data_IF_250462451133
#
_entry.id   IF_250462451133
#
_cell.length_a   1.000
_cell.length_b   1.000
_cell.length_c   1.000
_cell.angle_alpha   90.00
_cell.angle_beta   90.00
_cell.angle_gamma   90.00
#
_symmetry.space_group_name_H-M   'P 1'
#
loop_
_entity.id
_entity.type
_entity.pdbx_description
1 polymer ?
#
# COMPACT_ATOMS: atom_id res chain seq x y z
N UNK A 1 -21.88 11.96 9.83
CA UNK A 1 -22.15 10.51 8.69
C UNK A 1 -22.98 9.06 9.36
N UNK A 2 -23.85 8.83 8.40
CA UNK A 2 -24.28 7.57 8.22
C UNK A 2 -23.40 6.36 7.71
N UNK A 3 -24.11 5.37 7.60
CA UNK A 3 -23.49 4.29 6.87
C UNK A 3 -23.37 4.30 5.68
N UNK A 4 -24.27 4.33 5.10
CA UNK A 4 -24.38 4.98 3.71
C UNK A 4 -23.62 6.23 3.16
N UNK A 5 -23.34 7.35 3.61
CA UNK A 5 -22.60 8.15 3.50
C UNK A 5 -21.04 7.75 4.03
N UNK A 6 -20.22 7.42 4.66
CA UNK A 6 -19.25 6.31 4.70
C UNK A 6 -19.12 5.85 3.84
N UNK A 7 -19.81 4.65 3.22
CA UNK A 7 -19.62 3.97 2.48
C UNK A 7 -19.12 4.60 1.18
N UNK A 8 -20.12 5.67 0.34
CA UNK A 8 -20.13 6.47 -0.31
C UNK A 8 -18.53 7.22 -0.39
N UNK A 9 -18.56 7.57 0.91
CA UNK A 9 -17.10 8.24 0.99
C UNK A 9 -15.62 7.21 0.76
N UNK A 10 -16.28 5.64 1.20
CA UNK A 10 -14.62 5.29 0.91
C UNK A 10 -13.94 5.23 -0.56
N UNK A 11 -12.41 4.98 -0.25
CA UNK A 11 -11.71 4.62 -1.96
C UNK A 11 -11.05 3.46 -1.68
N UNK A 12 -10.80 2.71 -2.25
CA UNK A 12 -9.66 1.62 -2.52
C UNK A 12 -9.80 0.50 -1.90
N UNK A 13 -11.32 0.38 -1.67
CA UNK A 13 -12.10 -1.05 -1.16
C UNK A 13 -12.76 -1.76 -2.23
N UNK A 14 -13.31 -2.92 -1.63
CA UNK A 14 -14.46 -4.07 -2.48
C UNK A 14 -15.48 -4.32 -2.24
N UNK A 15 -15.26 -4.66 -0.57
CA UNK A 15 -16.23 -4.59 0.42
C UNK A 15 -16.48 -3.70 1.73
N UNK A 16 -17.57 -3.80 1.77
CA UNK A 16 -18.01 -2.43 2.98
C UNK A 16 -19.22 -3.57 3.91
N UNK A 17 -18.85 -3.02 5.27
CA UNK A 17 -19.60 -3.93 6.47
C UNK A 17 -19.94 -2.65 7.55
N UNK A 18 -21.26 -2.90 7.36
CA UNK A 18 -21.84 -2.02 8.59
C UNK A 18 -22.46 -3.17 9.76
N UNK A 19 -21.50 -2.99 11.12
CA UNK A 19 -22.23 -4.21 12.07
C UNK A 19 -23.31 -2.98 12.89
N UNK A 20 -23.67 -4.06 13.48
CA UNK A 20 -24.93 -3.69 14.38
C UNK A 20 -24.74 -2.56 15.74
N UNK A 21 -23.99 -2.40 16.06
CA UNK A 21 -23.63 -1.14 16.70
C UNK A 21 -22.54 -0.16 16.18
N UNK A 22 -22.94 0.22 14.71
CA UNK A 22 -22.98 1.34 13.77
C UNK A 22 -21.21 1.63 13.50
N UNK A 23 -20.69 0.42 13.75
CA UNK A 23 -19.11 0.36 13.18
C UNK A 23 -19.16 -0.14 11.96
N UNK A 24 -18.09 0.77 10.75
CA UNK A 24 -18.22 0.76 9.52
C UNK A 24 -16.66 0.30 9.23
N UNK A 25 -16.48 -0.71 8.29
CA UNK A 25 -14.90 -1.00 7.70
C UNK A 25 -15.17 -1.49 6.28
N UNK A 26 -13.82 -1.22 6.39
CA UNK A 26 -13.63 -1.58 4.40
C UNK A 26 -13.01 -2.58 4.10
N UNK A 27 -13.21 -3.32 2.91
CA UNK A 27 -12.33 -4.69 2.68
C UNK A 27 -11.94 -4.09 1.10
N UNK A 28 -10.40 -5.13 1.48
CA UNK A 28 -9.75 -4.54 0.19
C UNK A 28 -9.94 -6.06 -0.99
N UNK A 29 -10.16 -6.64 -0.46
CA UNK A 29 -10.31 -8.32 -0.95
C UNK A 29 -11.89 -8.44 -1.75
N UNK A 30 -11.85 -9.18 -2.10
CA UNK A 30 -12.86 -9.84 -2.69
C UNK A 30 -13.31 -11.02 -1.82
N UNK A 31 -14.50 -11.98 -1.85
CA UNK A 31 -14.86 -13.20 -0.70
C UNK A 31 -13.70 -13.90 -1.09
N UNK A 32 -13.83 -14.31 -1.98
CA UNK A 32 -12.51 -15.59 -2.94
C UNK A 32 -11.18 -15.16 -2.29
N UNK A 33 -10.48 -13.99 -2.45
CA UNK A 33 -9.44 -13.99 -1.99
C UNK A 33 -9.38 -13.90 -0.57
N UNK A 34 -10.08 -13.72 -0.19
CA UNK A 34 -10.43 -13.54 1.63
C UNK A 34 -10.36 -15.18 1.96
N UNK A 35 -11.32 -16.37 0.97
CA UNK A 35 -11.03 -17.81 1.25
C UNK A 35 -9.67 -18.22 1.37
N UNK A 36 -9.11 -17.54 0.15
CA UNK A 36 -7.46 -17.81 -0.51
C UNK A 36 -6.42 -17.82 1.12
N UNK A 37 -6.57 -16.18 1.02
CA UNK A 37 -5.97 -16.32 2.07
C UNK A 37 -6.16 -16.44 3.67
N UNK A 38 -7.07 -17.14 4.01
CA UNK A 38 -7.62 -17.78 4.93
C UNK A 38 -6.94 -18.96 5.44
N UNK A 39 -6.66 -19.70 4.23
CA UNK A 39 -5.68 -21.17 4.45
C UNK A 39 -4.63 -20.96 5.31
N UNK A 40 -4.36 -19.52 5.33
CA UNK A 40 -3.07 -19.29 6.42
C UNK A 40 -3.46 -18.37 7.45
N UNK A 41 -3.29 -18.28 8.75
CA UNK A 41 -3.98 -17.54 9.77
C UNK A 41 -3.15 -16.71 9.60
N UNK A 42 -1.84 -15.84 9.12
CA UNK A 42 -1.09 -14.86 9.26
C UNK A 42 -1.43 -14.07 8.08
N UNK A 43 -2.09 -14.89 6.61
CA UNK A 43 -2.20 -13.88 5.32
C UNK A 43 -3.90 -13.79 5.54
N UNK A 44 -4.79 -14.52 6.44
CA UNK A 44 -6.05 -14.23 6.44
C UNK A 44 -5.81 -12.72 7.73
N UNK A 45 -4.81 -12.68 8.21
CA UNK A 45 -4.75 -11.30 9.21
C UNK A 45 -4.44 -10.50 8.28
N UNK A 46 -3.34 -10.53 7.60
CA UNK A 46 -2.67 -9.05 7.11
C UNK A 46 -3.65 -9.18 5.39
N UNK A 47 -4.86 -9.68 5.26
CA UNK A 47 -5.84 -9.26 4.17
C UNK A 47 -7.01 -8.59 4.45
N UNK A 48 -6.62 -8.62 6.16
CA UNK A 48 -7.85 -7.72 6.74
C UNK A 48 -6.97 -6.42 7.04
N UNK A 49 -6.13 -5.95 6.82
CA UNK A 49 -6.12 -4.75 7.21
C UNK A 49 -6.18 -3.49 6.29
N UNK A 50 -6.29 -2.43 6.66
CA UNK A 50 -7.18 -1.24 6.21
C UNK A 50 -5.82 -0.75 4.89
N UNK A 51 -4.90 -1.05 4.90
CA UNK A 51 -3.68 -0.52 4.21
C UNK A 51 -4.52 0.08 2.55
N UNK A 52 -4.16 1.65 2.29
CA UNK A 52 -4.07 2.50 0.76
C UNK A 52 -5.82 2.24 0.84
N UNK A 53 -6.67 1.92 1.88
CA UNK A 53 -8.01 2.42 1.91
C UNK A 53 -7.77 4.19 2.26
N UNK A 54 -8.72 4.77 2.41
CA UNK A 54 -9.15 6.66 2.37
C UNK A 54 -10.49 6.46 2.18
N UNK A 55 -10.73 7.85 3.27
CA UNK A 55 -11.90 8.55 2.97
C UNK A 55 -11.77 9.71 1.96
N UNK A 56 -12.43 9.79 1.25
CA UNK A 56 -12.76 11.22 0.17
C UNK A 56 -13.85 12.05 0.60
N UNK A 57 -13.70 13.45 1.22
CA UNK A 57 -14.67 14.21 2.27
C UNK A 57 -14.51 15.30 1.74
N UNK A 58 -15.35 16.32 1.66
CA UNK A 58 -15.68 17.91 2.00
C UNK A 58 -16.32 18.68 3.42
N UNK A 59 -15.11 19.35 3.54
CA UNK A 59 -16.14 19.81 5.13
C UNK A 59 -15.96 21.47 4.79
N UNK A 60 -16.66 22.29 5.01
CA UNK A 60 -16.35 23.77 5.28
C UNK A 60 -15.66 23.82 6.91
N UNK A 61 -15.80 23.14 7.94
CA UNK A 61 -15.17 23.23 9.11
C UNK A 61 -13.64 23.23 9.49
N UNK A 62 -13.16 23.13 10.56
CA UNK A 62 -11.74 23.27 10.50
C UNK A 62 -11.08 22.13 11.85
N UNK A 63 -12.48 21.27 11.74
CA UNK A 63 -12.63 19.59 12.88
C UNK A 63 -13.16 18.64 12.32
N UNK A 64 -12.75 17.74 12.80
CA UNK A 64 -12.71 16.29 11.81
C UNK A 64 -12.67 15.56 13.28
N UNK A 65 -13.74 14.29 14.05
CA UNK A 65 -13.44 13.50 15.18
C UNK A 65 -14.53 12.44 14.30
N UNK A 66 -14.07 10.78 15.14
CA UNK A 66 -14.95 9.72 14.89
C UNK A 66 -14.32 8.99 16.11
N UNK A 67 -15.17 7.66 16.17
CA UNK A 67 -15.00 6.54 17.15
C UNK A 67 -14.26 5.94 16.31
N UNK A 68 -13.32 4.82 16.91
CA UNK A 68 -12.62 3.84 15.96
C UNK A 68 -12.35 2.48 16.68
N UNK A 69 -12.04 1.68 15.98
CA UNK A 69 -11.81 0.45 16.87
C UNK A 69 -10.47 -0.12 15.77
N UNK A 70 -9.47 -0.14 16.37
CA UNK A 70 -8.17 -0.87 15.61
C UNK A 70 -7.86 -1.98 16.11
N UNK A 71 -7.53 -2.70 15.36
CA UNK A 71 -6.96 -4.40 15.93
C UNK A 71 -5.35 -4.35 15.19
N UNK A 72 -4.76 -4.51 16.42
CA UNK A 72 -3.56 -4.27 16.18
C UNK A 72 -2.99 -5.77 15.56
N UNK A 73 -2.16 -5.51 14.53
CA UNK A 73 -1.27 -7.31 14.29
C UNK A 73 -1.36 -8.42 15.42
N UNK A 74 -1.01 -7.76 16.73
CA UNK A 74 -0.82 -8.57 17.77
C UNK A 74 -1.72 -9.18 18.12
N UNK A 75 -2.81 -8.27 18.49
CA UNK A 75 -4.26 -8.64 18.99
C UNK A 75 -4.86 -9.76 17.69
N UNK A 76 -4.55 -9.22 16.75
CA UNK A 76 -4.96 -10.83 15.49
C UNK A 76 -3.92 -11.71 15.24
N UNK A 77 -3.25 -11.68 15.72
CA UNK A 77 -2.02 -12.35 15.96
C UNK A 77 -2.54 -13.85 17.17
N UNK A 78 -2.90 -13.22 18.08
CA UNK A 78 -3.60 -14.20 19.23
C UNK A 78 -4.41 -15.41 18.94
N UNK A 79 -5.35 -15.10 18.06
CA UNK A 79 -6.26 -16.34 17.56
C UNK A 79 -5.32 -17.56 16.56
N UNK A 80 -4.19 -16.36 15.55
CA UNK A 80 -3.24 -17.55 14.91
C UNK A 80 -2.61 -17.93 15.67
N UNK A 81 -1.71 -17.97 16.90
CA UNK A 81 -1.00 -18.48 17.69
C UNK A 81 -1.86 -19.40 18.53
N UNK A 82 -2.96 -19.43 18.81
CA UNK A 82 -4.05 -20.58 19.39
C UNK A 82 -4.24 -21.49 18.12
N UNK A 83 -4.04 -21.34 17.10
CA UNK A 83 -4.30 -22.19 16.13
C UNK A 83 -2.70 -22.94 15.80
N UNK A 84 -1.33 -22.18 15.71
CA UNK A 84 -0.30 -22.59 15.02
C UNK A 84 0.39 -23.48 16.22
N UNK A 85 -0.21 -23.44 17.40
CA UNK A 85 0.81 -24.03 18.68
C UNK A 85 1.62 -22.91 18.90
N UNK A 86 2.29 -23.57 20.48
CA UNK A 86 4.18 -22.68 20.49
C UNK A 86 5.01 -23.02 19.95
N UNK A 87 5.27 -23.80 18.94
CA UNK A 87 6.48 -23.96 17.85
C UNK A 87 6.40 -22.59 16.80
N UNK A 88 5.09 -22.85 16.41
CA UNK A 88 4.40 -21.48 15.56
C UNK A 88 5.06 -19.76 15.97
N UNK A 89 4.47 -20.15 17.35
CA UNK A 89 4.57 -18.67 18.47
C UNK A 89 6.16 -18.18 18.34
N UNK A 90 6.47 -19.28 18.88
CA UNK A 90 8.55 -18.98 18.47
C UNK A 90 9.09 -18.51 17.52
N UNK A 91 8.73 -19.44 16.58
CA UNK A 91 9.09 -18.66 15.39
C UNK A 91 8.54 -17.53 14.78
N UNK A 92 7.49 -17.13 15.11
CA UNK A 92 6.71 -15.53 15.05
C UNK A 92 7.27 -14.82 16.06
N UNK A 93 7.47 -14.94 17.21
CA UNK A 93 8.45 -14.15 18.28
C UNK A 93 9.74 -14.14 18.27
N UNK A 94 10.54 -15.49 17.51
CA UNK A 94 12.14 -14.89 16.88
C UNK A 94 11.93 -14.00 15.52
N UNK A 95 10.96 -13.67 15.38
CA UNK A 95 10.99 -13.32 14.21
C UNK A 95 11.14 -11.33 14.27
N UNK A 96 9.83 -11.12 15.27
CA UNK A 96 10.03 -10.08 15.90
C UNK A 96 10.66 -9.80 16.71
N UNK A 97 11.22 -10.27 17.23
CA UNK A 97 12.79 -10.21 18.16
C UNK A 97 13.59 -9.54 17.81
N UNK A 98 14.20 -10.97 16.24
CA UNK A 98 15.22 -10.15 15.41
C UNK A 98 15.07 -8.96 14.61
N UNK A 99 13.80 -8.32 14.05
CA UNK A 99 13.38 -6.98 13.95
C UNK A 99 13.40 -6.30 15.05
N UNK A 100 13.57 -5.77 15.81
CA UNK A 100 13.73 -5.24 17.41
C UNK A 100 14.84 -4.71 17.44
N UNK A 101 15.58 -6.31 17.06
CA UNK A 101 17.16 -6.02 17.54
C UNK A 101 17.82 -5.21 16.36
N UNK A 102 17.26 -5.29 15.35
CA UNK A 102 17.99 -4.49 14.32
C UNK A 102 16.95 -3.34 14.17
N UNK A 103 17.07 -2.98 14.92
CA UNK A 103 15.77 -1.29 14.92
C UNK A 103 14.35 -0.65 14.70
N UNK A 104 13.56 -1.91 14.14
CA UNK A 104 12.63 -1.64 13.87
C UNK A 104 11.71 -1.00 14.61
N UNK A 105 11.15 0.34 14.32
CA UNK A 105 10.51 1.03 15.05
C UNK A 105 9.60 -0.01 15.67
N UNK A 106 9.27 0.36 17.02
CA UNK A 106 7.99 -0.11 17.96
C UNK A 106 6.08 -0.46 17.28
N UNK A 107 5.82 -1.47 17.49
CA UNK A 107 4.23 -1.58 17.20
C UNK A 107 3.20 -0.19 16.84
N UNK A 108 3.60 0.61 18.23
CA UNK A 108 3.06 1.68 18.19
C UNK A 108 2.64 2.55 17.24
N UNK A 109 3.70 3.04 16.33
CA UNK A 109 4.03 3.95 15.31
C UNK A 109 2.92 3.90 14.25
N UNK A 110 2.71 2.33 14.00
CA UNK A 110 1.62 1.52 12.78
C UNK A 110 0.43 2.08 12.66
N UNK A 111 0.08 2.36 13.66
CA UNK A 111 -1.83 2.74 14.03
C UNK A 111 -2.38 4.59 13.97
N UNK A 112 -1.16 5.15 12.80
CA UNK A 112 -1.49 6.54 12.76
C UNK A 112 -2.71 6.35 11.74
N UNK A 113 -3.56 7.17 11.94
CA UNK A 113 -4.40 7.77 10.62
C UNK A 113 -3.56 9.15 10.11
N UNK A 114 -3.76 9.34 8.70
CA UNK A 114 -3.19 10.55 8.22
C UNK A 114 -4.30 11.35 7.69
N UNK A 115 -4.95 12.28 8.35
CA UNK A 115 -5.71 13.72 7.70
C UNK A 115 -4.72 14.71 6.46
N UNK A 116 -5.27 14.52 5.01
CA UNK A 116 -4.36 15.20 4.17
C UNK A 116 -5.57 16.13 3.28
N UNK A 117 -5.50 17.96 3.44
CA UNK A 117 -5.88 18.62 2.61
C UNK A 117 -5.72 19.01 0.96
N UNK A 118 -6.84 19.26 0.90
CA UNK A 118 -5.76 19.66 -1.23
C UNK A 118 -5.75 21.03 -0.58
N UNK A 119 -5.12 21.61 0.23
CA UNK A 119 -3.96 22.47 0.57
C UNK A 119 -2.87 22.10 0.69
N UNK A 120 -3.08 21.20 0.92
CA UNK A 120 -1.78 20.13 0.93
C UNK A 120 -1.00 20.12 2.86
N UNK A 121 -2.28 20.24 3.52
CA UNK A 121 -1.91 20.19 5.08
C UNK A 121 -1.95 18.64 5.43
N UNK A 122 -0.40 17.76 6.16
CA UNK A 122 -0.86 16.82 6.50
C UNK A 122 -1.20 16.25 8.20
N UNK A 123 -1.82 15.95 8.75
CA UNK A 123 -1.89 15.84 9.99
C UNK A 123 -2.29 14.50 10.74
N UNK A 124 -1.35 13.59 11.25
CA UNK A 124 -1.14 12.39 11.65
C UNK A 124 -1.32 12.13 12.94
N UNK A 125 -2.20 11.12 13.18
CA UNK A 125 -2.93 11.07 14.66
C UNK A 125 -2.92 9.87 14.84
N UNK A 126 -3.24 9.19 16.32
CA UNK A 126 -3.61 7.85 16.89
C UNK A 126 -4.47 7.78 17.50
N UNK A 127 -5.44 7.11 18.00
CA UNK A 127 -7.10 7.03 18.48
C UNK A 127 -6.05 7.13 20.34
N UNK A 128 -6.93 7.67 20.57
CA UNK A 128 -6.70 8.06 21.91
C UNK A 128 -8.03 7.08 22.81
N UNK A 129 -8.01 6.29 23.38
CA UNK A 129 -9.35 5.68 24.29
C UNK A 129 -10.52 5.07 22.98
N UNK A 130 -10.21 4.85 21.65
CA UNK A 130 -11.68 4.86 20.58
C UNK A 130 -11.20 5.79 19.83
N UNK A 131 -10.81 7.06 20.40
CA UNK A 131 -11.37 8.39 19.93
C UNK A 131 -10.50 8.53 19.30
N UNK A 132 -10.21 9.66 18.05
CA UNK A 132 -9.64 10.02 17.09
C UNK A 132 -10.82 11.99 16.58
N UNK A 133 -9.32 12.64 16.76
CA UNK A 133 -9.94 13.90 16.37
C UNK A 133 -8.70 14.91 15.55
N UNK A 134 -9.19 15.91 14.68
CA UNK A 134 -8.06 16.28 13.85
C UNK A 134 -8.55 18.19 14.16
N UNK A 135 -7.55 19.25 14.25
CA UNK A 135 -7.76 19.92 13.54
C UNK A 135 -6.83 20.65 12.52
N UNK A 136 -7.54 21.44 11.61
CA UNK A 136 -6.38 22.07 10.43
C UNK A 136 -7.06 23.07 9.90
N UNK A 137 -6.13 23.68 9.07
CA UNK A 137 -6.54 25.25 9.27
C UNK A 137 -7.66 25.44 7.54
N UNK A 138 -8.76 25.76 8.03
CA UNK A 138 -9.52 26.19 7.23
C UNK A 138 -10.68 27.59 7.72
N UNK A 139 -9.40 28.85 8.09
CA UNK A 139 -10.05 30.20 8.13
C UNK A 139 -11.13 30.88 7.64
N UNK A 140 -11.13 30.45 6.49
CA UNK A 140 -12.32 30.79 5.19
C UNK A 140 -13.22 30.33 5.35
N UNK A 141 -13.48 29.39 6.15
CA UNK A 141 -14.80 28.30 6.04
C UNK A 141 -14.60 27.68 4.79
N UNK A 142 -13.83 27.70 3.93
CA UNK A 142 -14.24 27.46 2.44
C UNK A 142 -14.04 26.06 2.47
N UNK A 143 -15.34 24.99 0.94
CA UNK A 143 -15.37 24.05 1.26
C UNK A 143 -14.29 23.43 0.74
N UNK A 144 -13.71 22.61 1.56
CA UNK A 144 -11.94 21.80 1.76
C UNK A 144 -12.60 20.35 1.83
N UNK A 145 -11.92 20.04 0.52
CA UNK A 145 -11.77 18.16 -0.29
C UNK A 145 -10.25 18.14 1.04
N UNK A 146 -10.64 16.70 1.62
CA UNK A 146 -10.05 16.02 2.93
C UNK A 146 -9.89 14.83 2.19
N UNK A 147 -8.71 13.89 2.38
CA UNK A 147 -8.61 12.46 2.33
C UNK A 147 -8.04 12.03 3.78
N UNK A 148 -8.87 11.56 4.11
CA UNK A 148 -8.55 10.68 5.89
C UNK A 148 -7.89 9.04 5.14
N UNK A 149 -6.48 8.87 5.04
CA UNK A 149 -5.82 7.70 5.13
C UNK A 149 -6.66 6.86 6.53
N UNK A 150 -6.55 5.37 6.46
CA UNK A 150 -6.57 4.59 7.00
C UNK A 150 -4.82 4.02 7.64
N UNK A 151 -5.13 3.80 8.77
CA UNK A 151 -3.51 3.25 8.88
C UNK A 151 -3.37 1.74 8.27
N UNK A 152 -1.77 1.09 7.64
CA UNK A 152 -1.77 0.40 6.97
C UNK A 152 -1.48 -1.11 7.76
N UNK A 153 -1.34 -1.13 9.38
CA UNK A 153 -1.54 -2.47 9.91
C UNK A 153 -2.92 -3.14 10.51
N UNK A 154 -3.38 -2.17 11.01
CA UNK A 154 -4.34 -2.55 11.36
C UNK A 154 -5.85 -2.64 10.63
N UNK A 155 -6.85 -3.84 11.01
CA UNK A 155 -8.14 -3.40 10.85
C UNK A 155 -8.69 -2.53 11.20
N UNK A 156 -9.75 -1.17 10.53
CA UNK A 156 -10.02 -0.31 10.70
C UNK A 156 -12.11 -0.57 10.94
N UNK A 157 -12.23 -0.02 12.01
CA UNK A 157 -13.79 0.08 12.15
C UNK A 157 -14.19 1.51 13.00
N UNK A 158 -14.65 2.21 12.24
CA UNK A 158 -15.03 3.70 12.36
C UNK A 158 -16.52 3.66 12.59
N UNK A 159 -17.40 4.82 13.39
CA UNK A 159 -18.49 5.20 13.30
C UNK A 159 -18.08 6.94 13.85
N UNK A 160 -19.91 7.45 13.62
CA UNK A 160 -19.61 8.90 14.31
C UNK A 160 -18.78 9.80 13.55
N UNK A 161 -18.23 9.70 12.49
CA UNK A 161 -17.72 10.94 11.87
C UNK A 161 -18.36 12.05 11.73
N UNK A 162 -17.76 12.94 12.45
CA UNK A 162 -17.86 14.23 12.59
C UNK A 162 -17.10 15.34 12.00
N UNK A 163 -17.40 16.47 11.84
CA UNK A 163 -16.63 17.91 11.67
C UNK A 163 -17.86 19.22 12.09
N UNK A 164 -17.12 20.01 12.75
CA UNK A 164 -17.82 21.55 13.23
C UNK A 164 -18.28 22.36 12.34
N UNK A 165 -18.30 21.82 10.88
CA UNK A 165 -19.21 22.13 9.72
C UNK A 165 -19.71 21.77 9.36
N UNK A 166 -20.28 21.46 7.50
CA UNK A 166 -21.23 20.59 7.36
C UNK A 166 -19.93 19.85 6.15
N UNK A 167 -20.55 18.73 6.53
CA UNK A 167 -19.43 17.46 6.21
C UNK A 167 -20.21 16.65 4.78
N UNK A 168 -19.85 16.34 4.33
CA UNK A 168 -20.15 15.42 2.54
C UNK A 168 -18.98 14.40 2.53
N UNK A 169 -19.87 13.50 1.58
CA UNK A 169 -18.72 12.07 1.26
C UNK A 169 -17.95 13.21 -0.32
N UNK A 170 -17.03 13.13 -0.69
CA UNK A 170 -16.33 13.13 -1.88
C UNK A 170 -16.75 13.32 -3.18
N UNK A 171 -16.84 13.34 -4.42
CA UNK A 171 -18.32 12.86 -5.09
C UNK A 171 -16.97 12.83 -6.58
N UNK A 172 -15.74 13.18 -6.01
CA UNK A 172 -14.62 12.39 -7.34
C UNK A 172 -14.20 11.36 -7.62
N UNK A 173 -15.15 10.87 -8.67
CA UNK A 173 -14.23 9.51 -8.70
C UNK A 173 -12.92 9.39 -9.90
N UNK A 174 -12.35 9.20 -9.32
CA UNK A 174 -10.51 9.00 -10.21
C UNK A 174 -10.76 7.66 -10.66
N UNK A 175 -9.53 7.35 -11.63
CA UNK A 175 -9.72 6.12 -12.33
C UNK A 175 -8.79 5.50 -11.26
N UNK A 176 -8.89 4.15 -11.56
CA UNK A 176 -8.16 3.21 -10.76
C UNK A 176 -6.76 2.46 -11.38
N UNK A 177 -5.84 2.30 -10.63
CA UNK A 177 -5.04 0.97 -10.58
C UNK A 177 -5.18 0.29 -9.65
N UNK A 178 -4.69 -0.94 -9.97
CA UNK A 178 -4.71 -2.47 -9.44
C UNK A 178 -3.40 -2.68 -8.86
N UNK A 179 -2.87 -1.89 -7.19
CA UNK A 179 -1.34 -2.72 -7.02
C UNK A 179 -1.75 -4.04 -5.75
N UNK A 180 -1.14 -5.15 -6.72
CA UNK A 180 -0.90 -6.47 -6.50
C UNK A 180 1.00 -6.46 -6.22
N UNK A 181 0.78 -7.39 -4.73
CA UNK A 181 2.15 -7.55 -4.47
C UNK A 181 2.38 -8.29 -2.70
N UNK A 182 3.65 -7.74 -2.28
CA UNK A 182 3.92 -8.77 -0.87
C UNK A 182 3.87 -7.34 0.55
N UNK A 183 4.77 -7.41 1.19
CA UNK A 183 4.47 -6.85 2.34
C UNK A 183 4.92 -5.11 2.08
N UNK A 184 5.89 -4.96 0.84
CA UNK A 184 6.66 -3.55 0.02
C UNK A 184 5.21 -3.05 -0.26
N UNK A 185 4.12 -3.77 -1.28
CA UNK A 185 2.78 -3.18 -1.54
C UNK A 185 1.97 -2.85 -0.52
N UNK A 186 1.95 -3.78 0.46
CA UNK A 186 1.11 -3.65 1.71
C UNK A 186 1.44 -1.94 2.45
N UNK A 187 2.92 -2.25 2.43
CA UNK A 187 3.15 -0.48 2.67
C UNK A 187 4.15 -0.53 4.40
N UNK A 188 4.62 -1.92 4.26
CA UNK A 188 5.45 -2.25 5.82
C UNK A 188 5.90 -1.22 6.01
N UNK A 189 6.08 -1.11 7.66
CA UNK A 189 6.92 -0.04 7.96
C UNK A 189 7.48 1.56 7.90
N UNK A 190 5.85 1.66 6.77
CA UNK A 190 5.54 2.52 6.67
C UNK A 190 4.90 3.73 7.92
N UNK A 191 5.25 4.89 8.02
CA UNK A 191 4.90 5.74 9.50
C UNK A 191 4.13 6.44 9.05
N UNK A 192 3.52 6.57 8.06
CA UNK A 192 2.45 7.82 7.46
C UNK A 192 1.63 6.88 6.20
N UNK A 193 0.52 6.05 6.48
CA UNK A 193 -0.18 5.36 5.41
C UNK A 193 -0.60 6.31 3.98
N UNK A 194 -0.45 7.53 4.14
CA UNK A 194 -0.32 8.28 2.63
C UNK A 194 0.69 8.84 2.35
N UNK A 195 1.89 7.90 2.53
CA UNK A 195 3.11 8.15 2.24
C UNK A 195 3.61 6.52 1.83
N UNK A 196 3.18 5.57 1.79
CA UNK A 196 3.51 4.26 1.02
C UNK A 196 3.63 4.81 -0.65
N UNK A 197 4.33 3.89 -1.08
CA UNK A 197 4.64 4.03 -2.68
C UNK A 197 3.19 3.42 -3.38
N UNK A 198 2.47 2.83 -2.95
CA UNK A 198 1.48 2.95 -3.56
C UNK A 198 0.35 4.20 -3.58
N UNK A 199 0.39 4.71 -2.42
CA UNK A 199 -0.78 5.99 -2.16
C UNK A 199 0.04 7.53 -2.98
N UNK A 200 1.79 7.10 -3.01
CA UNK A 200 2.20 8.41 -4.05
C UNK A 200 2.25 7.96 -5.22
N UNK A 201 2.18 6.98 -5.91
CA UNK A 201 1.97 6.82 -6.83
C UNK A 201 0.29 7.29 -7.53
N UNK A 202 -0.07 7.10 -6.65
CA UNK A 202 -1.64 7.36 -6.96
C UNK A 202 -2.01 8.99 -7.18
N UNK A 203 -1.22 9.56 -6.51
CA UNK A 203 -1.17 10.83 -6.85
C UNK A 203 -0.38 11.52 -7.45
N UNK A 204 0.66 11.17 -8.23
CA UNK A 204 1.41 11.06 -8.97
C UNK A 204 0.70 10.78 -10.43
N UNK A 205 -0.21 9.97 -10.36
CA UNK A 205 -1.14 9.97 -11.52
C UNK A 205 -2.54 10.43 -11.54
N UNK A 206 -2.75 10.79 -10.36
CA UNK A 206 -3.90 11.63 -10.19
C UNK A 206 -5.22 10.36 -9.81
N UNK A 207 -5.29 9.25 -10.15
CA UNK A 207 -5.78 7.76 -9.66
C UNK A 207 -6.13 7.38 -8.11
N UNK A 208 -7.14 6.38 -7.95
CA UNK A 208 -7.14 5.81 -6.76
C UNK A 208 -6.09 4.28 -6.81
N UNK A 209 -5.63 3.69 -6.18
CA UNK A 209 -4.79 2.77 -5.76
C UNK A 209 -5.40 1.86 -5.10
N UNK A 210 -6.17 1.31 -5.74
CA UNK A 210 -6.61 -0.65 -4.95
C UNK A 210 -5.30 -1.33 -4.58
N UNK A 211 -4.72 -1.06 -3.20
CA UNK A 211 -3.80 -1.47 -2.50
C UNK A 211 -4.23 -3.23 -2.47
N UNK A 212 -3.94 -4.68 -2.70
CA UNK A 212 -4.02 -5.94 -2.35
C UNK A 212 -2.63 -6.07 -2.43
N UNK A 213 -1.66 -5.88 -1.93
CA UNK A 213 -0.50 -6.06 -1.20
C UNK A 213 -0.95 -6.96 0.58
N UNK A 214 -0.07 -8.17 0.50
CA UNK A 214 -0.49 -8.71 1.70
C UNK A 214 1.38 -9.40 2.18
N UNK A 215 1.91 -8.78 3.53
CA UNK A 215 2.81 -9.27 3.80
C UNK A 215 3.23 -10.83 3.81
N UNK A 216 4.56 -10.93 3.36
CA UNK A 216 4.89 -12.52 3.26
C UNK A 216 4.77 -13.09 1.90
N UNK A 217 3.31 -12.63 1.27
CA UNK A 217 2.72 -13.09 0.47
C UNK A 217 4.15 -13.25 -1.42
N UNK A 218 3.39 -14.13 -2.02
CA UNK A 218 4.31 -14.33 -2.84
C UNK A 218 3.51 -15.23 -3.95
N UNK A 219 4.13 -15.16 -5.47
CA UNK A 219 3.37 -15.72 -6.89
C UNK A 219 2.39 -17.10 -6.48
N UNK A 220 1.17 -16.57 -6.73
CA UNK A 220 0.13 -17.45 -6.20
C UNK A 220 -1.38 -17.06 -7.21
N UNK A 221 -1.37 -17.82 -8.09
CA UNK A 221 -2.32 -17.50 -9.61
C UNK A 221 -3.96 -17.42 -8.65
N UNK A 222 -4.25 -17.88 -7.38
CA UNK A 222 -5.46 -18.10 -6.16
C UNK A 222 -5.51 -16.88 -5.33
N UNK A 223 -4.74 -16.19 -5.79
CA UNK A 223 -4.47 -14.86 -4.79
C UNK A 223 -5.39 -13.79 -6.03
N UNK A 224 -5.62 -14.28 -7.34
CA UNK A 224 -6.28 -13.46 -8.25
C UNK A 224 -7.84 -14.03 -8.30
N UNK A 225 -8.55 -14.82 -7.61
CA UNK A 225 -9.98 -15.10 -7.57
C UNK A 225 -10.79 -13.96 -7.18
N UNK A 226 -11.54 -13.96 -7.79
CA UNK A 226 -12.74 -12.87 -7.81
C UNK A 226 -12.71 -11.70 -8.12
N UNK A 227 -11.23 -11.59 -9.30
CA UNK A 227 -11.16 -10.07 -9.59
C UNK A 227 -12.32 -10.59 -10.71
N UNK A 228 -12.80 -11.66 -11.13
CA UNK A 228 -13.23 -11.05 -12.71
C UNK A 228 -14.67 -9.91 -12.45
N UNK A 229 -14.95 -9.45 -11.25
CA UNK A 229 -16.07 -8.24 -10.83
C UNK A 229 -15.46 -6.98 -11.36
N UNK A 230 -13.90 -6.45 -11.10
CA UNK A 230 -13.26 -5.73 -11.26
C UNK A 230 -12.69 -5.36 -13.27
N UNK A 231 -12.48 -6.90 -13.48
CA UNK A 231 -12.44 -7.01 -15.31
C UNK A 231 -13.38 -6.77 -16.08
N UNK A 232 -14.43 -6.48 -15.52
CA UNK A 232 -15.73 -6.22 -16.43
C UNK A 232 -15.42 -4.53 -16.65
N UNK A 233 -15.85 -4.55 -18.10
CA UNK A 233 -15.80 -2.97 -18.28
C UNK A 233 -16.54 -1.53 -17.50
N UNK A 234 -15.99 -0.66 -17.64
CA UNK A 234 -16.65 0.45 -16.11
C UNK A 234 -15.89 1.13 -15.48
N UNK A 235 -16.09 1.54 -14.57
CA UNK A 235 -15.33 2.71 -13.72
C UNK A 235 -14.82 2.19 -12.48
N UNK A 236 -14.88 0.75 -12.27
CA UNK A 236 -14.54 -0.28 -11.67
C UNK A 236 -13.13 -1.06 -12.46
N UNK A 237 -13.10 -0.84 -13.10
CA UNK A 237 -12.05 -2.23 -14.12
C UNK A 237 -10.85 -0.73 -14.02
N UNK A 238 -9.60 -1.75 -13.28
CA UNK A 238 -8.38 -0.82 -13.39
C UNK A 238 -7.60 -0.04 -14.89
N UNK A 239 -7.67 0.56 -14.51
CA UNK A 239 -6.55 1.69 -15.73
C UNK A 239 -4.96 1.21 -15.98
N UNK A 240 -4.65 0.28 -14.87
CA UNK A 240 -3.08 -0.21 -15.32
C UNK A 240 -3.11 -0.80 -13.93
N UNK A 241 -2.07 -2.19 -13.60
CA UNK A 241 -2.09 -3.33 -12.92
C UNK A 241 -0.67 -2.73 -12.05
N UNK A 242 -0.14 -2.56 -11.23
CA UNK A 242 1.42 -2.92 -10.98
C UNK A 242 1.41 -4.43 -10.16
N UNK A 243 2.61 -5.28 -10.64
CA UNK A 243 3.29 -6.53 -9.71
C UNK A 243 3.78 -6.31 -8.78
N UNK A 244 4.40 -6.61 -8.15
CA UNK A 244 5.36 -6.79 -6.87
C UNK A 244 5.92 -7.74 -6.24
N UNK A 245 5.79 -8.96 -6.43
CA UNK A 245 6.31 -9.43 -6.32
C UNK A 245 7.72 -10.35 -6.14
N UNK A 246 8.19 -11.48 -5.36
CA UNK A 246 9.82 -11.88 -5.70
C UNK A 246 10.32 -12.35 -4.52
N UNK A 247 9.97 -11.18 -3.82
CA UNK A 247 11.42 -10.92 -2.46
C UNK A 247 10.91 -12.04 -1.71
N UNK A 248 9.38 -12.71 -1.58
CA UNK A 248 9.31 -13.66 -0.47
C UNK A 248 9.57 -15.09 -1.07
N UNK A 249 9.19 -14.78 -2.55
CA UNK A 249 9.85 -16.19 -3.48
C UNK A 249 11.27 -16.62 -3.22
N UNK A 250 12.04 -15.85 -3.35
CA UNK A 250 13.65 -16.31 -3.60
C UNK A 250 13.45 -16.61 -1.54
N UNK A 251 12.89 -16.15 -0.66
CA UNK A 251 13.31 -17.31 0.81
C UNK A 251 12.10 -18.50 0.58
N UNK A 252 11.16 -18.58 0.30
CA UNK A 252 10.58 -19.07 0.05
C UNK A 252 10.00 -20.92 -0.69
N UNK A 253 10.53 -19.96 -2.23
CA UNK A 253 10.74 -21.55 -2.93
C UNK A 253 11.52 -22.55 -2.66
N UNK A 254 11.84 -23.59 -3.24
CA UNK A 254 12.61 -24.78 -2.89
C UNK A 254 13.81 -24.48 -4.53
N UNK A 255 13.57 -24.20 -5.62
CA UNK A 255 14.16 -23.77 -6.50
C UNK A 255 13.43 -22.81 -7.69
N UNK A 256 14.68 -22.39 -8.52
CA UNK A 256 14.04 -21.22 -9.99
C UNK A 256 12.75 -21.91 -10.99
N UNK A 257 13.02 -22.66 -10.90
CA UNK A 257 11.82 -23.77 -11.56
C UNK A 257 10.47 -23.60 -11.36
N UNK A 258 10.10 -23.98 -9.80
CA UNK A 258 9.21 -23.54 -9.28
C UNK A 258 9.03 -22.49 -9.69
N UNK A 259 9.79 -21.38 -9.00
CA UNK A 259 9.45 -20.21 -9.05
C UNK A 259 8.87 -19.65 -10.38
N UNK A 260 9.35 -20.13 -11.22
CA UNK A 260 9.04 -19.45 -13.05
C UNK A 260 7.60 -20.64 -13.44
N UNK A 261 7.23 -21.75 -12.37
CA UNK A 261 5.92 -22.23 -13.07
C UNK A 261 4.82 -21.50 -12.24
N UNK A 262 5.45 -21.09 -11.12
CA UNK A 262 4.14 -20.03 -10.29
C UNK A 262 4.18 -18.43 -10.79
N UNK A 263 4.86 -18.22 -11.44
CA UNK A 263 5.03 -16.82 -11.93
C UNK A 263 4.40 -16.95 -13.35
N UNK A 264 4.79 -17.76 -14.34
CA UNK A 264 3.30 -18.07 -15.22
C UNK A 264 2.44 -18.48 -15.20
N UNK A 265 1.88 -19.29 -14.20
CA UNK A 265 0.47 -19.39 -14.03
C UNK A 265 -0.03 -18.00 -13.52
N UNK A 266 0.65 -17.04 -12.54
CA UNK A 266 -0.16 -15.91 -11.83
C UNK A 266 -0.18 -15.41 -13.23
N UNK A 267 0.93 -14.95 -14.38
CA UNK A 267 1.01 -14.02 -15.51
C UNK A 267 -0.09 -14.36 -16.39
N UNK A 268 -0.38 -15.53 -16.49
CA UNK A 268 -1.51 -15.99 -17.49
C UNK A 268 -2.68 -16.33 -16.74
N UNK A 269 -3.06 -15.89 -15.40
CA UNK A 269 -4.46 -15.66 -14.78
C UNK A 269 -4.41 -14.06 -15.14
N UNK A 270 -3.86 -13.37 -15.11
CA UNK A 270 -3.01 -12.08 -15.01
C UNK A 270 -3.79 -11.49 -16.12
N UNK A 271 -3.35 -11.50 -16.83
CA UNK A 271 -3.64 -11.33 -18.48
C UNK A 271 -4.47 -12.27 -19.24
N UNK A 272 -5.55 -13.04 -18.72
CA UNK A 272 -6.81 -13.77 -18.31
C UNK A 272 -7.84 -12.82 -17.72
N UNK A 273 -7.44 -11.98 -16.79
CA UNK A 273 -8.01 -11.65 -16.53
C UNK A 273 -8.31 -10.26 -16.81
N UNK A 274 -7.37 -9.58 -17.10
CA UNK A 274 -7.49 -7.72 -17.49
C UNK A 274 -7.22 -7.60 -18.92
N UNK A 275 -7.45 -8.42 -20.15
CA UNK A 275 -7.17 -8.40 -21.65
C UNK A 275 -7.08 -6.50 -21.88
N UNK A 276 -5.90 -6.65 -22.51
CA UNK A 276 -5.69 -5.55 -22.83
C UNK A 276 -5.22 -3.75 -21.97
N UNK A 277 -5.36 -4.16 -20.49
CA UNK A 277 -5.16 -3.28 -19.51
C UNK A 277 -3.22 -3.87 -19.44
N UNK A 278 -2.48 -2.65 -19.19
CA UNK A 278 -1.23 -2.67 -19.25
C UNK A 278 -1.02 -2.91 -17.58
N UNK A 279 -0.04 -4.26 -17.12
CA UNK A 279 0.61 -4.42 -16.51
C UNK A 279 2.67 -4.47 -16.42
N UNK A 280 2.83 -3.26 -15.09
CA UNK A 280 3.42 -2.87 -14.54
C UNK A 280 4.31 -4.19 -13.54
N UNK A 281 5.84 -4.43 -14.10
CA UNK A 281 5.90 -5.85 -13.02
C UNK A 281 7.28 -5.17 -13.02
N UNK A 282 7.13 -4.90 -11.58
CA UNK A 282 8.47 -4.56 -10.48
C UNK A 282 9.40 -5.95 -10.00
N UNK A 283 10.01 -6.42 -10.55
CA UNK A 283 11.12 -6.93 -10.35
C UNK A 283 11.58 -6.93 -8.94
N UNK A 284 12.15 -7.90 -7.66
CA UNK A 284 12.01 -7.72 -6.47
C UNK A 284 13.48 -6.60 -6.23
N UNK A 285 12.97 -5.14 -5.12
CA UNK A 285 14.17 -4.37 -4.98
C UNK A 285 15.10 -4.82 -4.19
N UNK A 286 16.17 -4.15 -3.97
CA UNK A 286 17.28 -4.18 -3.43
C UNK A 286 17.17 -4.54 -2.02
N UNK A 287 17.57 -4.94 -1.08
CA UNK A 287 17.45 -5.77 0.24
C UNK A 287 18.97 -6.15 0.77
N UNK A 288 18.81 -5.97 2.16
CA UNK A 288 20.34 -5.94 2.65
C UNK A 288 20.97 -7.32 3.16
N UNK A 289 20.77 -8.28 2.45
CA UNK A 289 21.18 -9.91 2.20
C UNK A 289 21.30 -10.44 1.12
N UNK A 290 21.35 -9.55 0.05
CA UNK A 290 21.76 -10.18 -1.27
C UNK A 290 22.58 -10.98 -1.90
N UNK A 291 23.45 -11.09 -0.70
CA UNK A 291 25.09 -12.03 -0.67
C UNK A 291 24.70 -13.41 -0.06
N UNK A 292 23.76 -13.63 0.31
CA UNK A 292 22.93 -14.82 1.21
C UNK A 292 22.54 -15.82 0.39
N UNK A 293 23.44 -17.50 0.14
CA UNK A 293 22.80 -17.97 -0.55
C UNK A 293 21.49 -18.70 -0.20
N UNK A 294 20.55 -18.85 -1.14
CA UNK A 294 18.92 -19.35 -0.97
C UNK A 294 19.04 -20.75 -1.74
N UNK A 295 17.71 -21.46 -1.74
CA UNK A 295 17.46 -22.79 -2.25
C UNK A 295 17.14 -22.59 -3.71
N UNK A 296 16.10 -20.95 -3.46
CA UNK A 296 16.07 -20.80 -5.28
C UNK A 296 16.94 -19.98 -6.39
N UNK A 297 18.60 -19.98 -5.73
CA UNK A 297 19.42 -19.45 -6.49
C UNK A 297 19.89 -17.95 -6.00
N UNK A 298 20.58 -16.84 -6.93
CA UNK A 298 20.92 -15.87 -7.32
C UNK A 298 19.60 -14.77 -6.85
N UNK A 299 19.53 -13.87 -6.17
CA UNK A 299 18.48 -12.92 -6.48
C UNK A 299 18.67 -12.22 -7.76
N UNK A 300 19.51 -12.08 -8.56
CA UNK A 300 19.52 -11.54 -9.92
C UNK A 300 19.21 -12.67 -10.74
N UNK A 301 19.06 -14.21 -10.56
CA UNK A 301 18.47 -15.15 -11.30
C UNK A 301 17.01 -15.20 -10.86
N UNK A 302 15.72 -14.51 -9.51
CA UNK A 302 14.83 -14.85 -9.77
C UNK A 302 14.72 -13.61 -10.05
N UNK A 303 15.28 -12.01 -10.20
CA UNK A 303 14.79 -10.97 -10.87
C UNK A 303 14.57 -11.31 -12.31
N UNK A 304 15.32 -12.08 -12.99
CA UNK A 304 15.56 -12.04 -14.40
C UNK A 304 14.78 -12.99 -14.63
N UNK A 305 14.39 -14.31 -13.50
CA UNK A 305 13.46 -15.14 -13.93
C UNK A 305 11.57 -14.81 -14.09
N UNK A 306 11.98 -13.86 -13.17
CA UNK A 306 10.40 -13.27 -13.18
C UNK A 306 9.88 -12.23 -14.36
N UNK A 307 11.01 -11.48 -14.83
CA UNK A 307 11.43 -10.56 -15.93
C UNK A 307 10.80 -11.36 -16.93
N UNK A 308 11.46 -12.49 -17.11
CA UNK A 308 11.24 -13.56 -18.63
C UNK A 308 9.69 -13.87 -18.80
N UNK A 309 9.34 -14.11 -17.39
CA UNK A 309 7.90 -15.03 -17.83
C UNK A 309 6.92 -14.39 -17.25
N UNK A 310 7.27 -12.63 -17.16
CA UNK A 310 6.47 -11.35 -17.56
C UNK A 310 6.26 -11.20 -19.19
N UNK A 311 7.41 -11.00 -19.41
CA UNK A 311 7.55 -10.49 -20.75
C UNK A 311 7.01 -11.70 -22.12
N UNK A 312 6.08 -12.81 -21.61
CA UNK A 312 5.75 -13.35 -22.21
C UNK A 312 4.36 -12.58 -22.49
N UNK A 313 3.76 -11.74 -22.30
CA UNK A 313 2.36 -11.29 -21.94
C UNK A 313 2.83 -9.58 -22.85
N UNK A 314 2.91 -9.27 -24.18
CA UNK A 314 2.77 -8.33 -24.56
C UNK A 314 1.91 -7.05 -23.86
N UNK A 315 1.15 -7.21 -22.87
CA UNK A 315 0.65 -5.72 -22.10
C UNK A 315 1.42 -5.24 -20.85
N UNK A 316 2.77 -6.82 -20.61
CA UNK A 316 3.43 -6.55 -19.27
C UNK A 316 4.90 -5.50 -19.88
N UNK A 317 5.02 -4.56 -18.76
CA UNK A 317 6.32 -3.62 -19.09
C UNK A 317 6.91 -4.26 -17.49
N UNK A 318 7.94 -4.44 -17.98
CA UNK A 318 8.91 -4.94 -16.79
C UNK A 318 9.55 -3.72 -16.04
N UNK A 319 9.71 -3.66 -15.15
CA UNK A 319 10.79 -2.50 -14.12
C UNK A 319 11.70 -2.85 -13.73
N UNK A 320 12.62 -3.25 -13.72
CA UNK A 320 14.10 -3.61 -12.63
C UNK A 320 13.95 -2.89 -11.48
N UNK A 321 13.56 -3.64 -10.63
CA UNK A 321 14.04 -2.96 -9.35
C UNK A 321 15.06 -3.15 -8.89
N UNK A 322 16.40 -3.37 -8.77
CA UNK A 322 17.30 -3.19 -8.67
C UNK A 322 17.93 -1.67 -9.42
N UNK A 323 17.76 -1.62 -10.66
CA UNK A 323 17.46 -0.42 -10.62
C UNK A 323 17.38 1.04 -10.15
N UNK A 324 16.35 0.94 -9.17
CA UNK A 324 15.93 1.71 -8.13
C UNK A 324 17.02 2.22 -7.38
N UNK A 325 17.27 3.32 -7.29
CA UNK A 325 18.31 4.22 -6.43
C UNK A 325 18.16 4.00 -4.94
N UNK A 326 17.87 3.01 -4.34
CA UNK A 326 17.48 2.89 -2.57
C UNK A 326 18.61 1.39 -2.42
N UNK A 327 19.86 1.09 -2.81
CA UNK A 327 20.63 0.51 -2.68
C UNK A 327 21.67 0.66 -1.51
N UNK A 328 20.67 1.18 -0.64
CA UNK A 328 21.72 1.69 0.89
C UNK A 328 20.69 1.36 1.68
N UNK A 329 21.04 0.64 3.14
CA UNK A 329 20.34 0.53 4.08
C UNK A 329 19.33 1.85 5.11
N UNK A 330 20.25 2.83 4.41
CA UNK A 330 19.59 4.06 5.23
C UNK A 330 18.33 4.41 4.60
N UNK A 331 17.47 3.72 3.26
CA UNK A 331 16.53 4.17 2.19
C UNK A 331 15.36 2.94 2.90
N UNK A 332 15.70 2.06 4.29
CA UNK A 332 14.82 0.90 4.87
C UNK A 332 14.93 1.13 5.84
N UNK A 333 13.53 1.08 6.70
CA UNK A 333 13.28 1.52 7.95
C UNK A 333 13.54 0.27 8.83
N UNK A 334 13.43 -0.59 8.53
CA UNK A 334 14.08 -1.99 9.12
C UNK A 334 15.42 -2.34 8.78
N UNK A 335 16.58 -1.71 8.33
CA UNK A 335 17.64 -1.15 7.71
C UNK A 335 18.34 -2.68 7.06
N UNK A 336 17.20 -3.28 6.04
CA UNK A 336 17.16 -4.50 5.05
C UNK A 336 16.44 -4.70 4.49
N UNK A 337 14.76 -4.97 4.33
CA UNK A 337 13.92 -5.40 3.39
C UNK A 337 13.16 -4.45 3.35
N UNK A 338 12.42 -3.88 4.28
CA UNK A 338 11.11 -2.93 3.65
C UNK A 338 11.66 -1.26 3.91
N UNK A 339 11.36 -0.49 2.68
CA UNK A 339 11.54 0.84 2.62
C UNK A 339 10.75 1.68 3.35
N UNK A 340 11.99 2.68 3.96
CA UNK A 340 10.92 3.94 4.65
C UNK A 340 9.99 4.78 3.81
N UNK A 341 10.00 5.88 4.30
CA UNK A 341 9.65 7.12 3.46
C UNK A 341 9.88 7.18 2.06
N UNK A 342 11.62 7.93 2.37
CA UNK A 342 12.15 8.23 1.37
C UNK A 342 12.22 6.95 0.38
N UNK A 343 12.20 6.03 0.66
CA UNK A 343 12.71 5.24 -0.19
C UNK A 343 11.44 4.51 -0.77
N UNK A 344 10.15 4.95 -0.13
CA UNK A 344 8.57 4.58 -1.10
C UNK A 344 8.54 5.90 -1.81
N UNK A 345 9.40 6.85 -1.83
CA UNK A 345 9.29 8.03 -2.59
C UNK A 345 9.85 8.00 -3.77
N UNK A 346 11.06 7.15 -4.04
CA UNK A 346 11.97 7.00 -5.00
C UNK A 346 11.23 6.03 -5.77
N UNK A 347 10.97 4.63 -5.09
CA UNK A 347 10.26 3.62 -5.22
C UNK A 347 8.81 4.30 -6.54
N UNK A 348 8.03 4.95 -6.01
CA UNK A 348 6.78 5.74 -6.73
C UNK A 348 7.08 6.97 -7.78
N UNK A 349 8.31 7.13 -7.56
CA UNK A 349 9.03 7.84 -8.51
C UNK A 349 9.38 7.66 -9.81
N UNK A 350 9.98 6.19 -9.19
CA UNK A 350 10.18 5.79 -10.56
C UNK A 350 9.31 5.00 -11.55
N UNK A 351 8.58 4.60 -10.58
CA UNK A 351 7.33 4.12 -11.51
C UNK A 351 6.41 4.60 -12.36
N UNK A 352 6.35 5.76 -11.52
CA UNK A 352 5.71 7.17 -12.31
C UNK A 352 6.53 7.35 -13.64
N UNK A 353 7.71 7.44 -13.83
CA UNK A 353 8.37 7.78 -14.62
C UNK A 353 8.34 6.32 -15.92
N UNK A 354 8.17 5.38 -15.50
CA UNK A 354 7.96 4.04 -16.27
C UNK A 354 6.44 4.26 -17.10
N UNK A 355 5.62 4.26 -16.38
CA UNK A 355 4.27 4.52 -16.61
C UNK A 355 4.38 6.22 -17.13
N UNK A 356 4.40 7.48 -16.72
CA UNK A 356 4.02 8.11 -17.12
C UNK A 356 4.47 8.87 -18.63
N UNK A 357 5.51 8.34 -19.38
CA UNK A 357 5.99 8.94 -20.61
C UNK A 357 5.03 7.79 -21.86
N UNK A 358 4.67 6.49 -21.46
CA UNK A 358 3.26 5.77 -22.30
C UNK A 358 2.38 6.43 -22.86
N UNK A 359 1.96 7.86 -22.05
CA UNK A 359 0.87 8.67 -22.30
C UNK A 359 1.24 10.28 -22.87
N UNK A 360 2.25 10.13 -23.34
CA UNK A 360 2.80 11.48 -24.40
C UNK A 360 3.87 10.77 -25.11
N UNK A 361 3.64 10.56 -26.37
CA UNK A 361 4.36 10.08 -27.35
C UNK A 361 5.52 11.31 -27.48
N UNK A 362 6.47 11.17 -26.79
CA UNK A 362 7.82 11.69 -26.64
C UNK A 362 8.54 11.64 -26.38
N UNK A 363 10.03 11.25 -27.28
CA UNK A 363 11.47 10.79 -26.79
C UNK A 363 12.32 11.60 -25.94
N UNK A 364 12.61 11.29 -24.99
CA UNK A 364 13.35 11.94 -24.25
C UNK A 364 13.27 11.81 -22.57
N UNK A 365 14.27 11.44 -22.02
CA UNK A 365 15.06 12.32 -20.38
C UNK A 365 14.04 11.94 -19.20
N UNK A 366 14.26 10.14 -19.03
CA UNK A 366 14.18 9.94 -17.62
C UNK A 366 15.66 9.30 -17.51
N UNK A 367 16.74 10.07 -17.66
CA UNK A 367 18.12 9.88 -17.02
C UNK A 367 18.07 10.02 -15.46
N UNK A 368 18.31 9.50 -14.24
CA UNK A 368 18.72 9.53 -13.48
C UNK A 368 19.94 10.87 -12.78
N UNK A 369 19.78 11.74 -13.70
CA UNK A 369 20.90 13.12 -13.53
C UNK A 369 19.88 14.58 -13.21
N UNK A 370 18.36 14.27 -13.55
CA UNK A 370 17.80 15.31 -13.50
C UNK A 370 16.25 15.77 -12.46
N UNK A 371 16.84 14.71 -11.19
CA UNK A 371 16.35 15.17 -10.40
C UNK A 371 16.25 16.54 -9.79
N UNK A 372 15.33 17.72 -10.10
CA UNK A 372 15.98 19.23 -9.67
C UNK A 372 15.45 19.42 -8.08
N UNK A 373 15.77 19.31 -7.18
CA UNK A 373 15.74 19.75 -6.04
C UNK A 373 14.45 21.07 -5.82
N UNK A 374 13.08 20.93 -5.34
CA UNK A 374 12.59 21.54 -5.35
C UNK A 374 13.08 22.68 -4.27
N UNK A 375 13.34 24.31 -4.99
CA UNK A 375 13.89 25.35 -4.40
C UNK A 375 13.65 25.70 -2.83
N UNK A 376 14.64 25.29 -2.34
CA UNK A 376 14.02 25.78 -0.64
C UNK A 376 14.19 27.50 -0.48
N UNK A 377 13.63 28.11 -1.08
CA UNK A 377 13.28 29.21 -1.31
C UNK A 377 12.05 29.90 0.00
N UNK A 378 12.45 29.94 1.15
CA UNK A 378 12.24 30.68 2.25
C UNK A 378 13.07 31.78 2.26
N UNK A 379 12.61 33.18 2.52
CA UNK A 379 13.13 34.12 2.47
C UNK A 379 13.18 34.43 4.33
N UNK A 380 14.48 34.25 4.48
CA UNK A 380 15.12 34.47 5.82
C UNK A 380 14.69 36.17 6.08
N UNK A 381 13.69 36.16 6.54
CA UNK A 381 13.63 38.10 7.44
C UNK A 381 14.78 38.43 8.07
N UNK A 382 15.35 39.21 7.79
CA UNK A 382 16.60 40.40 8.89
C UNK A 382 16.43 40.52 9.76
N UNK A 383 16.95 40.47 11.03
CA UNK A 383 17.07 41.27 12.21
C UNK A 383 16.61 42.76 12.12
N UNK A 384 15.58 43.19 12.95
CA UNK A 384 15.50 44.90 12.78
C UNK A 384 16.62 45.92 13.67
N UNK A 385 16.94 46.89 12.98
CA UNK A 385 18.27 47.75 14.20
C UNK A 385 17.41 47.91 15.53
N UNK A 386 18.27 48.49 16.28
CA UNK A 386 17.78 48.61 18.06
C UNK A 386 17.42 49.84 17.93
#
# INVERSE_FOLDING_TARGET
MTGPELESSGRNYLGFLEGDDGYCSFIRFTGEQLRVYGEDPLFRNLSMCSSGVYLSLVTDGDRLSFDCRTLELVSQLLPAIAELGWDGVKEIIRGLSKKIEQGAPLPRQREKFDLVTDDGQRISRMPKNGHLYFEFRNGSRRAMKLRLYFPVFPYVALRRLESNGRLEPGTATLPRILCLGDSITQGFNAVHPSLTWTSRLADLLGVDALNQGVGGYYFDAASLEGLEGLAREGPSRPALVTVAYGTNDWDLVPGLSTLRERARAYFARLAGLFPGVPAYVLTPIWRGDLDKPKACGSFDEVARAIAEEAGRYPGNRVVDGLSIPIQDRKYFQDNWLHPNEEGFRIMADRLFCAIGPARAAEPGSCDGSDVASPGSGLPVAAPAPR
#
